data_IF_989376181568
#
_entry.id   IF_989376181568
#
_cell.length_a   1.000
_cell.length_b   1.000
_cell.length_c   1.000
_cell.angle_alpha   90.00
_cell.angle_beta   90.00
_cell.angle_gamma   90.00
#
_symmetry.space_group_name_H-M   'P 1'
#
loop_
_entity.id
_entity.type
_entity.pdbx_description
1 polymer ?
#
# COMPACT_ATOMS: atom_id res chain seq x y z
N UNK A 1 7.41 6.27 6.43
CA UNK A 1 6.21 6.24 5.47
C UNK A 1 7.03 5.69 4.07
N UNK A 2 6.66 4.95 3.61
CA UNK A 2 7.22 4.26 2.57
C UNK A 2 5.81 4.32 1.29
N UNK A 3 5.39 5.39 0.60
CA UNK A 3 4.73 5.56 -0.63
C UNK A 3 5.30 4.90 -1.67
N UNK A 4 4.88 3.89 -2.40
CA UNK A 4 4.78 4.00 -3.50
C UNK A 4 3.57 4.77 -4.57
N UNK A 5 4.10 5.22 -5.86
CA UNK A 5 3.15 5.71 -6.51
C UNK A 5 3.30 5.21 -7.73
N UNK A 6 2.33 4.53 -8.27
CA UNK A 6 1.91 3.78 -9.41
C UNK A 6 1.62 4.83 -10.25
N UNK A 7 2.60 5.67 -11.70
CA UNK A 7 1.74 6.49 -12.53
C UNK A 7 1.54 4.95 -13.82
N UNK A 8 0.04 5.22 -14.16
CA UNK A 8 -0.66 4.73 -15.39
C UNK A 8 -0.57 6.24 -16.49
N UNK A 9 -0.09 6.34 -17.76
CA UNK A 9 -0.21 7.28 -18.76
C UNK A 9 -1.16 7.19 -19.63
N UNK A 10 -2.63 7.46 -19.84
CA UNK A 10 -3.16 6.99 -20.85
C UNK A 10 -3.68 8.61 -21.51
N UNK A 11 -2.98 8.70 -22.36
CA UNK A 11 -3.63 9.37 -23.51
C UNK A 11 -4.01 10.50 -23.82
N UNK A 12 -3.69 11.72 -24.25
CA UNK A 12 -3.37 12.99 -24.84
C UNK A 12 -2.68 13.50 -25.69
N UNK A 13 -2.47 13.11 -27.13
CA UNK A 13 -1.90 13.67 -28.39
C UNK A 13 -0.41 14.80 -28.06
N UNK A 14 0.79 14.30 -28.25
CA UNK A 14 1.74 15.34 -28.92
C UNK A 14 1.51 15.43 -30.25
N UNK A 15 1.61 16.50 -30.52
CA UNK A 15 2.22 17.11 -31.83
C UNK A 15 3.38 16.28 -32.78
N UNK A 16 3.46 15.74 -33.43
CA UNK A 16 4.19 15.72 -35.19
C UNK A 16 5.59 15.60 -34.93
N UNK A 17 6.55 14.43 -34.68
CA UNK A 17 7.78 14.23 -35.03
C UNK A 17 8.00 12.85 -35.26
N UNK A 18 8.70 12.65 -35.92
CA UNK A 18 8.76 10.90 -36.72
C UNK A 18 9.42 10.06 -35.35
N UNK A 19 9.27 8.56 -35.46
CA UNK A 19 9.06 7.72 -34.58
C UNK A 19 10.50 7.53 -34.38
N UNK A 20 10.50 7.83 -33.21
CA UNK A 20 11.77 7.11 -32.44
C UNK A 20 11.52 5.97 -31.69
N UNK A 21 11.00 4.60 -31.82
CA UNK A 21 11.03 3.54 -31.22
C UNK A 21 12.05 3.20 -30.11
N UNK A 22 11.41 3.30 -28.65
CA UNK A 22 12.39 3.20 -27.44
C UNK A 22 11.46 1.77 -26.75
N UNK A 23 11.92 0.50 -27.71
CA UNK A 23 12.15 -0.92 -27.13
C UNK A 23 13.21 -0.52 -26.40
N UNK A 24 13.36 0.58 -25.20
CA UNK A 24 14.46 1.06 -24.13
C UNK A 24 14.41 0.29 -22.96
N UNK A 25 14.63 -0.95 -22.50
CA UNK A 25 14.49 -1.59 -21.02
C UNK A 25 14.80 -0.32 -20.60
N UNK A 26 13.72 -0.14 -19.11
CA UNK A 26 13.80 0.62 -17.92
C UNK A 26 15.54 0.74 -17.80
N UNK A 27 16.23 1.50 -18.12
CA UNK A 27 17.45 1.21 -17.96
C UNK A 27 17.76 2.19 -15.97
N UNK A 28 18.40 1.69 -15.05
CA UNK A 28 18.52 2.58 -13.52
C UNK A 28 18.40 4.11 -14.13
N UNK A 29 17.46 4.82 -13.22
CA UNK A 29 17.53 6.03 -13.50
C UNK A 29 18.02 6.83 -12.09
N UNK A 30 18.69 7.38 -11.74
CA UNK A 30 18.57 8.05 -10.12
C UNK A 30 18.96 9.67 -10.52
N UNK A 31 17.48 10.35 -9.84
CA UNK A 31 17.46 11.87 -9.75
C UNK A 31 17.33 12.34 -8.81
N UNK A 32 18.91 12.51 -7.74
CA UNK A 32 18.33 13.29 -6.27
C UNK A 32 18.11 15.11 -6.41
N UNK A 33 17.27 15.97 -5.29
CA UNK A 33 17.36 17.02 -5.53
C UNK A 33 18.42 17.64 -5.49
N UNK A 34 18.42 19.02 -6.38
CA UNK A 34 19.40 20.00 -6.12
C UNK A 34 19.72 20.60 -4.62
N UNK A 35 18.31 20.70 -4.11
CA UNK A 35 18.07 21.25 -2.86
C UNK A 35 17.46 20.78 -2.01
N UNK A 36 17.31 20.50 -0.59
CA UNK A 36 15.64 20.16 0.29
C UNK A 36 16.03 18.06 -0.05
N UNK A 37 17.16 17.37 -0.52
CA UNK A 37 17.33 15.98 0.02
C UNK A 37 15.91 14.97 0.09
N UNK A 38 15.46 15.26 -0.90
CA UNK A 38 14.71 14.04 -1.81
C UNK A 38 15.25 13.16 -2.80
N UNK A 39 15.37 12.06 -3.29
CA UNK A 39 15.39 11.43 -4.40
C UNK A 39 14.54 10.88 -5.56
N UNK A 40 14.69 10.54 -7.07
CA UNK A 40 13.54 9.56 -7.56
C UNK A 40 14.35 8.67 -8.20
N UNK A 41 14.23 7.03 -8.15
CA UNK A 41 15.17 5.88 -8.79
C UNK A 41 13.84 5.47 -9.55
N UNK A 42 13.94 5.55 -10.79
CA UNK A 42 13.44 4.87 -11.81
C UNK A 42 14.51 3.22 -11.96
N UNK A 43 13.71 2.39 -11.71
CA UNK A 43 13.83 1.04 -11.51
C UNK A 43 13.06 -0.23 -12.49
N UNK A 44 13.68 -1.05 -12.80
CA UNK A 44 12.49 -2.36 -13.40
C UNK A 44 11.46 -2.70 -12.09
N UNK A 45 10.11 -3.22 -12.66
CA UNK A 45 9.75 -3.95 -11.52
C UNK A 45 10.37 -4.71 -10.50
N UNK A 46 10.19 -4.61 -9.47
CA UNK A 46 10.22 -6.26 -8.15
C UNK A 46 12.03 -5.72 -7.99
N UNK A 47 12.82 -4.91 -8.72
CA UNK A 47 13.46 -4.49 -8.12
C UNK A 47 13.69 -3.36 -7.19
N UNK A 48 13.39 -3.31 -5.95
CA UNK A 48 13.47 -2.68 -5.04
C UNK A 48 14.44 -2.81 -3.72
N UNK A 49 15.16 -1.72 -3.32
CA UNK A 49 16.56 -1.70 -2.60
C UNK A 49 15.70 -1.32 -1.28
N UNK A 50 16.41 -1.28 -0.58
CA UNK A 50 16.30 -0.42 1.28
C UNK A 50 16.77 1.27 0.66
N UNK A 51 15.81 2.24 0.77
CA UNK A 51 16.67 3.07 0.40
C UNK A 51 16.17 4.24 2.09
N UNK A 52 16.91 5.06 1.78
CA UNK A 52 16.41 6.47 2.56
C UNK A 52 15.73 7.21 2.93
N UNK A 53 15.09 8.06 3.51
CA UNK A 53 13.82 8.81 3.81
C UNK A 53 13.35 9.49 2.50
N UNK A 54 12.72 10.06 1.83
CA UNK A 54 12.73 11.03 0.91
C UNK A 54 12.86 10.64 -0.17
N UNK A 55 12.85 9.10 -0.61
CA UNK A 55 12.99 8.86 -1.99
C UNK A 55 11.95 7.98 -2.78
N UNK A 56 11.73 8.27 -3.44
CA UNK A 56 10.38 7.23 -4.52
C UNK A 56 10.95 6.94 -5.45
N UNK A 57 10.53 5.58 -5.54
CA UNK A 57 11.01 4.86 -6.54
C UNK A 57 9.77 4.56 -7.71
N UNK A 58 10.26 4.72 -8.95
CA UNK A 58 9.44 4.82 -10.14
C UNK A 58 9.62 3.37 -10.77
N UNK A 59 8.60 2.69 -10.97
CA UNK A 59 8.97 1.39 -11.63
C UNK A 59 7.58 0.93 -12.82
N UNK A 60 8.06 1.35 -14.15
CA UNK A 60 6.59 1.15 -14.77
C UNK A 60 6.29 -0.20 -15.20
N UNK A 61 4.96 -0.61 -14.86
CA UNK A 61 4.26 -2.01 -15.25
C UNK A 61 3.36 -1.41 -16.72
N UNK A 62 3.52 -2.83 -17.84
CA UNK A 62 2.50 -3.06 -19.06
C UNK A 62 1.26 -2.61 -18.37
N UNK A 63 1.08 -3.60 -17.03
CA UNK A 63 -0.81 -3.54 -16.95
C UNK A 63 -1.12 -3.43 -15.76
N UNK A 64 -1.50 -3.28 -15.38
CA UNK A 64 -2.50 -3.26 -13.58
C UNK A 64 -2.54 -4.68 -12.99
N UNK A 65 -2.45 -5.55 -14.09
CA UNK A 65 -2.00 -7.10 -13.42
C UNK A 65 -1.07 -7.14 -12.98
N UNK A 66 0.18 -7.09 -13.33
CA UNK A 66 1.23 -6.84 -13.28
C UNK A 66 1.67 -6.31 -12.01
N UNK A 67 1.24 -5.27 -11.08
CA UNK A 67 1.22 -4.32 -10.13
C UNK A 67 1.64 -5.70 -8.75
N UNK A 68 0.42 -6.47 -8.49
CA UNK A 68 0.92 -7.26 -7.27
C UNK A 68 2.34 -8.09 -7.33
N UNK A 69 2.68 -8.55 -8.74
CA UNK A 69 3.86 -9.15 -8.98
C UNK A 69 5.41 -8.48 -8.43
N UNK A 70 4.98 -7.41 -9.08
CA UNK A 70 6.07 -5.98 -9.02
C UNK A 70 6.23 -5.65 -7.58
N UNK A 71 5.17 -5.52 -6.64
CA UNK A 71 5.14 -5.43 -5.44
C UNK A 71 5.17 -6.50 -4.55
N UNK A 72 6.16 -7.58 -5.12
CA UNK A 72 6.00 -8.63 -4.01
C UNK A 72 7.24 -8.72 -2.96
N UNK A 73 8.05 -8.56 -3.85
CA UNK A 73 9.52 -8.23 -2.55
C UNK A 73 9.39 -7.12 -1.70
N UNK A 74 8.21 -6.34 -1.47
CA UNK A 74 7.61 -5.43 -0.47
C UNK A 74 6.46 -5.84 0.41
N UNK A 75 6.00 -7.00 -0.16
CA UNK A 75 5.10 -7.62 0.57
C UNK A 75 5.68 -7.52 2.54
N UNK A 76 6.54 -7.76 2.85
CA UNK A 76 6.70 -7.66 4.32
C UNK A 76 6.94 -6.53 4.83
N UNK A 77 6.45 -6.05 4.48
CA UNK A 77 6.75 -3.95 4.69
C UNK A 77 6.18 -2.84 3.95
N UNK A 78 4.63 -3.83 3.46
CA UNK A 78 3.64 -3.30 2.65
C UNK A 78 2.39 -2.29 3.17
N UNK A 79 2.15 -1.17 3.32
CA UNK A 79 1.39 -1.01 4.40
C UNK A 79 0.31 -0.24 3.62
N UNK A 80 0.42 1.09 3.18
CA UNK A 80 -0.43 1.60 2.60
C UNK A 80 -0.22 1.92 0.74
N UNK A 81 -1.06 1.78 0.13
CA UNK A 81 -1.29 1.74 -1.92
C UNK A 81 -2.48 3.09 -1.80
N UNK A 82 -1.98 3.95 -2.38
CA UNK A 82 -2.65 4.87 -3.22
C UNK A 82 -3.18 4.16 -4.48
N UNK A 83 -4.22 5.04 -5.24
CA UNK A 83 -4.51 4.50 -6.62
C UNK A 83 -4.61 5.70 -7.02
N UNK A 84 -4.49 5.94 -7.76
CA UNK A 84 -4.51 7.09 -9.01
C UNK A 84 -5.10 7.07 -10.71
N UNK A 85 -5.81 7.38 -11.13
CA UNK A 85 -5.88 7.29 -13.15
C UNK A 85 -6.79 5.84 -12.72
N UNK A 86 -7.22 5.22 -11.84
CA UNK A 86 -7.76 4.22 -12.39
C UNK A 86 -9.08 3.95 -11.68
N UNK A 87 -10.39 3.61 -12.55
CA UNK A 87 -11.65 2.96 -12.39
C UNK A 87 -11.98 2.74 -11.42
N UNK A 88 -13.83 2.40 -10.74
CA UNK A 88 -13.91 2.00 -9.75
C UNK A 88 -13.94 0.58 -9.72
N UNK A 89 -14.80 0.00 -10.80
CA UNK A 89 -14.45 -1.61 -11.00
C UNK A 89 -12.99 -2.01 -11.03
N UNK A 90 -12.03 -1.38 -11.83
CA UNK A 90 -10.78 -2.05 -11.39
C UNK A 90 -9.91 -1.43 -10.40
N UNK A 91 -10.34 -0.77 -9.36
CA UNK A 91 -10.01 -0.42 -7.75
C UNK A 91 -10.32 -1.85 -7.48
N UNK A 92 -11.66 -2.18 -7.38
CA UNK A 92 -12.45 -3.23 -6.40
C UNK A 92 -11.63 -4.70 -6.81
N UNK A 93 -11.20 -4.69 -8.54
CA UNK A 93 -10.72 -5.89 -8.70
C UNK A 93 -9.07 -6.20 -8.44
N UNK A 94 -8.38 -5.10 -7.77
CA UNK A 94 -7.01 -4.96 -7.74
C UNK A 94 -7.04 -5.02 -6.00
N UNK A 95 -7.41 -4.95 -5.59
CA UNK A 95 -7.52 -4.61 -4.61
C UNK A 95 -7.74 -6.11 -3.26
N UNK A 96 -8.14 -7.39 -3.85
CA UNK A 96 -8.53 -8.44 -3.34
C UNK A 96 -6.91 -9.05 -3.22
N UNK A 97 -6.17 -8.83 -4.44
CA UNK A 97 -4.67 -9.26 -4.35
C UNK A 97 -3.58 -8.21 -3.84
N UNK A 98 -4.02 -6.97 -4.00
CA UNK A 98 -3.13 -6.08 -2.66
C UNK A 98 -3.00 -6.37 -1.26
N UNK A 99 -4.51 -6.51 -0.79
CA UNK A 99 -4.66 -7.08 0.50
C UNK A 99 -3.75 -8.43 0.80
N UNK A 100 -3.89 -9.25 -0.15
CA UNK A 100 -3.50 -10.79 0.25
C UNK A 100 -1.82 -10.37 -0.16
N UNK A 101 -0.99 -9.25 -0.09
CA UNK A 101 -0.07 -9.23 -0.45
C UNK A 101 0.72 -8.31 0.56
N UNK A 102 -0.17 -7.89 1.57
CA UNK A 102 -0.04 -7.29 3.16
C UNK A 102 -0.19 -6.03 3.21
N UNK A 103 -0.85 -4.91 1.87
CA UNK A 103 -1.47 -3.56 2.14
C UNK A 103 -2.55 -3.87 3.52
N UNK A 104 -2.34 -2.92 4.16
CA UNK A 104 -3.52 -2.86 5.43
C UNK A 104 -4.53 -1.43 4.95
N UNK A 105 -3.86 -0.59 4.06
CA UNK A 105 -4.70 0.32 3.50
C UNK A 105 -4.55 0.95 1.98
N UNK A 106 -5.89 0.88 1.16
CA UNK A 106 -5.56 1.39 -0.24
C UNK A 106 -6.85 2.43 0.04
N UNK A 107 -6.62 3.15 -0.73
CA UNK A 107 -7.30 4.57 -0.68
C UNK A 107 -6.62 5.18 -2.02
N UNK A 108 -7.39 6.53 -2.46
CA UNK A 108 -6.94 7.33 -3.18
C UNK A 108 -5.69 8.11 -2.96
N UNK A 109 -4.46 8.10 -3.78
CA UNK A 109 -2.98 8.69 -4.14
C UNK A 109 -3.25 10.30 -3.21
N UNK A 110 -4.39 10.57 -3.23
CA UNK A 110 -3.96 12.13 -2.17
C UNK A 110 -4.01 11.85 -0.92
N UNK A 111 -4.62 11.06 -1.05
CA UNK A 111 -5.51 10.65 0.71
C UNK A 111 -4.41 9.80 1.23
N UNK A 112 -3.58 8.79 0.68
CA UNK A 112 -2.14 8.61 1.53
C UNK A 112 -1.51 9.44 2.72
N UNK A 113 -1.11 10.45 2.28
CA UNK A 113 -0.72 11.34 3.42
C UNK A 113 -1.36 11.71 4.57
N UNK A 114 -2.78 11.72 4.50
CA UNK A 114 -3.61 12.03 5.47
C UNK A 114 -4.46 11.07 5.92
N UNK A 115 -4.40 10.32 6.92
CA UNK A 115 -4.86 9.12 7.68
C UNK A 115 -5.74 9.56 8.42
N UNK A 116 -7.05 9.28 8.63
CA UNK A 116 -7.87 8.96 9.62
C UNK A 116 -7.51 8.85 11.08
N UNK A 117 -8.17 9.36 12.19
CA UNK A 117 -7.21 9.06 13.81
C UNK A 117 -7.88 7.54 14.08
N UNK A 118 -8.76 6.89 13.18
CA UNK A 118 -8.81 5.39 13.23
C UNK A 118 -8.49 4.29 12.85
N UNK A 119 -7.46 4.74 11.76
CA UNK A 119 -6.96 3.96 10.59
C UNK A 119 -6.15 2.69 11.12
N UNK A 120 -6.48 1.62 10.03
CA UNK A 120 -5.61 0.74 10.53
C UNK A 120 -4.24 1.08 10.42
N UNK A 121 -3.44 0.97 11.47
CA UNK A 121 -2.01 1.16 11.47
C UNK A 121 -1.47 -0.73 11.33
N UNK A 122 -0.68 -1.04 10.30
CA UNK A 122 -0.41 -2.30 10.73
C UNK A 122 -1.54 -3.65 11.02
N UNK A 123 -2.76 -2.90 10.44
CA UNK A 123 -3.92 -3.89 10.48
C UNK A 123 -4.48 -3.53 12.36
N UNK A 124 -3.96 -2.65 12.76
CA UNK A 124 -4.51 -2.79 14.70
C UNK A 124 -5.06 -0.76 14.09
N UNK A 125 -5.96 -0.59 15.30
CA UNK A 125 -6.21 0.39 15.79
C UNK A 125 -5.47 1.44 16.02
N UNK A 126 -4.47 2.13 15.82
CA UNK A 126 -3.56 3.21 16.81
C UNK A 126 -3.68 3.49 18.09
N UNK A 127 -4.91 4.05 18.45
CA UNK A 127 -5.57 4.02 20.02
C UNK A 127 -5.57 2.93 21.09
N UNK A 128 -5.50 1.60 20.48
CA UNK A 128 -5.87 0.29 20.69
C UNK A 128 -4.52 0.86 22.28
N UNK A 129 -3.47 0.35 21.78
CA UNK A 129 -2.48 0.99 22.54
C UNK A 129 -2.03 1.76 23.63
N UNK A 130 -3.73 2.78 23.52
CA UNK A 130 -3.75 3.96 24.78
C UNK A 130 -5.35 3.55 25.43
N UNK A 131 -5.50 2.76 25.74
CA UNK A 131 -6.67 2.33 26.05
C UNK A 131 -6.23 1.03 27.05
N UNK A 132 -7.57 0.78 28.33
CA UNK A 132 -7.31 -0.36 28.91
C UNK A 132 -8.49 -1.14 28.98
N UNK A 133 -8.31 -2.43 28.23
CA UNK A 133 -9.20 -3.75 27.77
C UNK A 133 -9.92 -4.18 29.33
N UNK A 134 -10.72 -4.61 29.51
CA UNK A 134 -11.50 -4.96 30.98
C UNK A 134 -12.41 -5.83 29.68
N UNK A 135 -12.89 -7.01 30.29
CA UNK A 135 -13.28 -8.32 29.99
C UNK A 135 -14.25 -8.81 30.93
N UNK A 136 -15.23 -8.66 31.22
CA UNK A 136 -16.49 -9.45 31.62
C UNK A 136 -17.15 -10.56 31.43
N UNK A 137 -17.22 -11.91 31.58
CA UNK A 137 -17.57 -12.77 31.38
C UNK A 137 -18.87 -13.71 32.60
N UNK A 138 -20.20 -13.12 32.36
CA UNK A 138 -20.91 -13.65 33.03
C UNK A 138 -21.82 -14.80 32.59
N UNK A 139 -21.49 -16.34 32.65
CA UNK A 139 -21.86 -17.13 32.69
C UNK A 139 -22.52 -17.45 34.21
N UNK A 140 -23.83 -18.08 33.91
CA UNK A 140 -24.38 -18.17 35.60
C UNK A 140 -23.76 -18.97 36.52
N UNK A 141 -23.52 -18.73 37.15
CA UNK A 141 -22.72 -19.32 38.47
C UNK A 141 -24.23 -20.51 39.01
N UNK A 142 -24.16 -21.56 38.40
CA UNK A 142 -24.99 -22.70 38.59
C UNK A 142 -24.45 -23.14 39.99
N UNK A 143 -25.03 -22.90 40.89
CA UNK A 143 -24.51 -23.71 42.12
C UNK A 143 -24.96 -24.57 42.51
N UNK A 144 -24.53 -25.95 42.28
CA UNK A 144 -25.48 -26.96 42.39
C UNK A 144 -26.38 -26.98 44.06
N UNK A 145 -27.74 -27.21 43.99
CA UNK A 145 -28.16 -27.67 44.83
C UNK A 145 -27.49 -28.46 46.02
N UNK A 146 -26.73 -27.84 46.70
CA UNK A 146 -26.61 -28.48 48.07
C UNK A 146 -27.76 -29.77 48.25
N UNK A 147 -27.38 -31.13 47.96
CA UNK A 147 -28.00 -32.18 48.88
C UNK A 147 -28.09 -31.47 49.78
N UNK A 148 -29.48 -30.43 50.18
CA UNK A 148 -30.07 -30.97 51.67
C UNK A 148 -30.59 -32.14 51.98
N UNK A 149 -29.91 -33.38 52.53
CA UNK A 149 -30.65 -34.99 52.92
C UNK A 149 -31.24 -34.58 54.04
N UNK A 150 -32.36 -34.54 54.23
CA UNK A 150 -32.71 -35.83 54.89
C UNK A 150 -34.14 -35.76 55.04
#
# INVERSE_FOLDING_TARGET
MKGAALWSAASGKPALGSPREPTRRPSVGHWPAATGGWSVILSPPGDFEPAGARTVWVAPVSSLAECPAALDPLSPVLQTIGLAGIGHEHTTALAEDLFALGATRIVPLDQVPFPDPDWLHDGARPLRELVRWGELRSRPWIIPASHRGR
#
